data_IF_680285073129
#
_entry.id   IF_680285073129
#
_cell.length_a   1.000
_cell.length_b   1.000
_cell.length_c   1.000
_cell.angle_alpha   90.00
_cell.angle_beta   90.00
_cell.angle_gamma   90.00
#
_symmetry.space_group_name_H-M   'P 1'
#
loop_
_entity.id
_entity.type
_entity.pdbx_description
1 polymer ?
#
# COMPACT_ATOMS: atom_id res chain seq x y z
N UNK A 1 -6.42 20.52 31.39
CA UNK A 1 -6.14 19.42 31.20
C UNK A 1 -5.91 19.20 29.56
N UNK A 2 -5.26 18.90 28.71
CA UNK A 2 -4.76 18.49 27.09
C UNK A 2 -5.76 17.83 26.70
N UNK A 3 -6.92 18.26 25.55
CA UNK A 3 -7.56 17.94 24.63
C UNK A 3 -7.16 16.78 23.81
N UNK A 4 -7.63 15.45 23.70
CA UNK A 4 -7.41 14.59 23.11
C UNK A 4 -7.55 14.62 21.52
N UNK A 5 -6.71 15.18 20.70
CA UNK A 5 -7.48 15.26 19.04
C UNK A 5 -7.23 14.26 18.99
N UNK A 6 -8.42 13.79 18.22
CA UNK A 6 -9.18 12.49 17.66
C UNK A 6 -8.26 12.98 16.33
N UNK A 7 -8.00 11.17 16.20
CA UNK A 7 -6.67 11.32 14.64
C UNK A 7 -7.55 10.91 13.55
N UNK A 8 -8.55 11.02 13.33
CA UNK A 8 -9.48 10.72 12.21
C UNK A 8 -8.44 10.34 11.08
N UNK A 9 -8.83 9.36 10.67
CA UNK A 9 -8.20 8.40 9.81
C UNK A 9 -9.07 8.98 8.48
N UNK A 10 -8.54 9.26 7.48
CA UNK A 10 -9.05 9.43 5.88
C UNK A 10 -8.03 8.22 5.05
N UNK A 11 -9.18 7.16 4.88
CA UNK A 11 -8.86 6.42 4.03
C UNK A 11 -8.60 6.85 2.52
N UNK A 12 -7.99 7.06 1.90
CA UNK A 12 -7.77 7.45 0.27
C UNK A 12 -8.13 6.15 -0.62
N UNK A 13 -8.56 6.42 -1.23
CA UNK A 13 -9.32 5.72 -2.91
C UNK A 13 -8.99 6.41 -3.87
N UNK A 14 -8.41 5.37 -4.95
CA UNK A 14 -7.54 5.78 -5.91
C UNK A 14 -8.45 5.77 -7.15
N UNK A 15 -9.85 6.31 -7.21
CA UNK A 15 -10.48 6.48 -8.44
C UNK A 15 -9.48 8.10 -8.80
N UNK A 16 -9.89 8.48 -9.93
CA UNK A 16 -9.24 9.11 -10.79
C UNK A 16 -9.88 10.22 -10.27
N UNK A 17 -10.18 11.03 -9.67
CA UNK A 17 -10.38 11.94 -8.56
C UNK A 17 -9.11 12.45 -8.17
N UNK A 18 -8.99 13.63 -7.61
CA UNK A 18 -8.00 14.60 -7.74
C UNK A 18 -7.43 14.51 -6.33
N UNK A 19 -6.10 15.19 -6.24
CA UNK A 19 -5.60 16.09 -5.10
C UNK A 19 -5.39 17.49 -5.15
N UNK A 20 -6.73 18.05 -5.34
CA UNK A 20 -6.37 18.73 -7.03
C UNK A 20 -6.18 20.09 -6.46
N UNK A 21 -6.67 20.51 -5.40
CA UNK A 21 -6.82 22.25 -4.52
C UNK A 21 -4.99 22.11 -3.90
N UNK A 22 -4.19 21.18 -4.24
CA UNK A 22 -2.76 21.02 -3.24
C UNK A 22 -1.87 20.64 -4.38
N UNK A 23 -2.52 20.76 -5.47
CA UNK A 23 -1.02 20.67 -6.70
C UNK A 23 -1.14 20.96 -7.60
N UNK A 24 -0.16 21.64 -8.57
CA UNK A 24 0.33 21.92 -10.18
C UNK A 24 -0.93 20.87 -11.22
N UNK A 25 -1.17 21.68 -11.74
CA UNK A 25 -1.91 21.04 -12.98
C UNK A 25 -1.67 19.34 -13.44
N UNK A 26 -0.24 19.60 -13.72
CA UNK A 26 0.81 18.67 -14.13
C UNK A 26 0.20 17.31 -13.47
N UNK A 27 -0.18 17.43 -12.19
CA UNK A 27 0.85 16.57 -11.09
C UNK A 27 -1.30 16.17 -10.35
N UNK A 28 -2.46 16.92 -11.03
CA UNK A 28 -3.50 16.32 -10.73
C UNK A 28 -4.38 15.44 -10.65
N UNK A 29 -4.06 15.00 -11.86
CA UNK A 29 -4.56 13.54 -12.07
C UNK A 29 -4.13 12.49 -12.15
N UNK A 30 -2.64 12.23 -11.06
CA UNK A 30 -1.76 11.11 -11.25
C UNK A 30 -2.02 10.08 -10.67
N UNK A 31 -2.15 8.61 -10.64
CA UNK A 31 -2.08 7.68 -9.41
C UNK A 31 -1.00 7.81 -8.25
N UNK A 32 -1.36 7.52 -7.00
CA UNK A 32 -0.54 7.33 -5.68
C UNK A 32 0.40 6.16 -6.40
N UNK A 33 1.70 6.57 -6.04
CA UNK A 33 2.32 5.24 -6.47
C UNK A 33 2.97 4.67 -4.79
N UNK A 34 2.81 5.46 -3.92
CA UNK A 34 3.62 5.09 -2.31
C UNK A 34 3.06 6.29 -1.55
N UNK A 35 2.95 6.30 -0.23
CA UNK A 35 2.88 6.84 0.98
C UNK A 35 3.39 6.44 2.31
N UNK A 36 4.19 7.68 2.98
CA UNK A 36 4.23 7.58 4.08
C UNK A 36 4.42 8.69 5.16
N UNK A 37 4.05 8.24 6.08
CA UNK A 37 3.67 9.50 7.03
C UNK A 37 3.36 10.51 7.11
N UNK A 38 2.38 10.67 6.25
CA UNK A 38 1.46 11.55 5.62
C UNK A 38 2.29 12.38 4.46
N UNK A 39 2.96 12.05 4.38
CA UNK A 39 3.34 12.19 2.47
C UNK A 39 3.20 11.34 1.50
N UNK A 40 2.75 11.55 0.21
CA UNK A 40 2.06 11.05 -0.68
C UNK A 40 3.12 10.94 -2.17
N UNK A 41 3.86 9.87 -2.73
CA UNK A 41 4.47 10.35 -3.80
C UNK A 41 3.51 9.40 -5.15
N UNK A 42 3.53 10.49 -6.38
CA UNK A 42 2.58 10.13 -7.28
C UNK A 42 3.61 9.72 -8.57
N UNK A 43 3.01 8.89 -9.39
CA UNK A 43 3.17 8.18 -10.47
C UNK A 43 4.41 9.05 -11.42
N UNK A 44 4.14 10.47 -11.50
CA UNK A 44 4.97 11.27 -12.01
C UNK A 44 6.45 12.50 -11.09
N UNK A 45 6.42 11.40 -9.95
CA UNK A 45 7.44 11.80 -9.88
C UNK A 45 7.60 13.01 -8.76
N UNK A 46 6.71 13.80 -8.34
CA UNK A 46 5.76 14.66 -7.02
C UNK A 46 5.65 13.86 -5.90
N UNK A 47 6.67 14.33 -4.86
CA UNK A 47 5.81 14.02 -3.43
C UNK A 47 5.41 15.43 -2.61
N UNK A 48 4.37 14.81 -2.13
CA UNK A 48 2.98 15.54 -2.09
C UNK A 48 2.86 15.78 -0.58
N UNK A 49 2.42 16.68 0.39
CA UNK A 49 1.70 16.82 1.69
C UNK A 49 0.27 17.19 1.23
N UNK A 50 -0.82 16.18 1.42
CA UNK A 50 -2.07 17.07 0.97
C UNK A 50 -2.64 17.71 2.57
N UNK A 51 -1.89 17.30 3.90
CA UNK A 51 -2.56 18.69 4.72
C UNK A 51 -1.94 19.67 4.66
N UNK A 52 -0.32 20.07 4.29
CA UNK A 52 0.17 21.50 4.33
C UNK A 52 -0.09 22.42 2.77
N UNK A 53 -0.86 21.76 1.86
CA UNK A 53 -0.49 22.16 0.20
C UNK A 53 0.40 22.00 -0.30
N UNK A 54 1.60 21.51 0.13
CA UNK A 54 3.50 21.37 -0.47
C UNK A 54 3.27 20.44 -1.27
N UNK A 55 4.06 20.82 -2.38
CA UNK A 55 4.39 19.27 -3.26
C UNK A 55 5.47 20.09 -3.82
N UNK A 56 6.92 18.83 -4.02
CA UNK A 56 7.80 19.47 -4.84
C UNK A 56 8.04 18.45 -6.13
N UNK A 57 8.23 18.44 -7.28
CA UNK A 57 8.94 17.41 -8.18
C UNK A 57 10.25 16.87 -8.09
N UNK A 58 10.48 15.68 -7.84
CA UNK A 58 11.87 15.38 -8.05
C UNK A 58 12.69 15.57 -9.05
N UNK A 59 13.65 15.59 -9.31
CA UNK A 59 14.93 15.94 -10.19
C UNK A 59 14.79 14.53 -10.73
N UNK A 60 15.44 14.21 -12.08
CA UNK A 60 15.22 12.78 -13.30
C UNK A 60 16.23 12.14 -12.15
N UNK A 61 15.42 11.03 -12.04
CA UNK A 61 16.90 9.77 -11.84
C UNK A 61 17.44 9.54 -12.91
N UNK A 62 18.75 9.42 -12.30
CA UNK A 62 19.90 9.26 -13.57
C UNK A 62 19.46 7.47 -13.85
N UNK A 63 19.78 7.71 -15.48
CA UNK A 63 18.90 5.93 -15.89
C UNK A 63 20.75 5.48 -15.71
N UNK A 64 20.46 3.95 -14.55
CA UNK A 64 21.43 3.04 -15.02
C UNK A 64 21.97 3.21 -16.45
N UNK A 65 23.06 3.15 -16.89
CA UNK A 65 23.54 2.72 -18.42
C UNK A 65 23.64 1.63 -19.34
N UNK A 66 22.61 0.81 -18.34
CA UNK A 66 23.19 -0.77 -18.57
C UNK A 66 21.94 -1.35 -19.11
N UNK A 67 21.08 -0.42 -20.10
CA UNK A 67 19.67 -1.12 -20.81
C UNK A 67 19.78 -1.85 -21.58
N UNK A 68 19.76 -3.08 -20.33
CA UNK A 68 19.64 -4.76 -21.11
C UNK A 68 18.98 -5.67 -20.35
N UNK A 69 19.02 -5.20 -18.42
CA UNK A 69 18.63 -6.35 -18.04
C UNK A 69 17.68 -5.43 -16.24
N UNK A 70 16.36 -6.16 -16.33
CA UNK A 70 15.53 -5.98 -15.24
C UNK A 70 14.52 -4.72 -15.69
N UNK A 71 13.71 -5.00 -16.29
CA UNK A 71 12.35 -3.89 -16.91
C UNK A 71 11.62 -3.33 -16.24
N UNK A 72 11.69 -3.90 -14.66
CA UNK A 72 10.56 -3.13 -13.49
C UNK A 72 11.78 -2.41 -12.41
N UNK A 73 11.77 -0.97 -12.45
CA UNK A 73 11.83 -0.49 -10.88
C UNK A 73 10.11 0.36 -10.11
N UNK A 74 10.15 0.19 -8.79
CA UNK A 74 9.34 1.25 -8.08
C UNK A 74 10.47 1.90 -7.36
N UNK A 75 9.45 2.93 -7.22
CA UNK A 75 10.05 4.16 -6.15
C UNK A 75 8.96 3.55 -4.42
N UNK A 76 9.93 4.17 -3.37
CA UNK A 76 9.52 3.83 -2.36
C UNK A 76 9.92 5.12 -1.22
N UNK A 77 8.69 5.93 -0.57
CA UNK A 77 8.83 7.00 -0.47
C UNK A 77 9.23 6.40 1.42
N UNK A 78 10.38 7.08 1.68
CA UNK A 78 10.98 7.42 3.21
C UNK A 78 10.23 8.42 4.01
N UNK A 79 10.05 8.11 4.61
CA UNK A 79 9.52 9.77 5.73
C UNK A 79 9.25 9.33 7.21
N UNK A 80 10.35 9.84 8.09
CA UNK A 80 9.86 9.56 9.44
C UNK A 80 10.14 10.99 10.11
N UNK A 81 9.07 12.04 10.13
CA UNK A 81 9.14 12.89 10.91
C UNK A 81 9.43 12.96 12.34
N UNK A 82 9.48 12.20 13.04
CA UNK A 82 10.21 12.23 14.10
C UNK A 82 11.85 11.63 13.96
N UNK A 83 12.46 11.82 13.52
CA UNK A 83 13.53 11.35 13.45
C UNK A 83 14.36 12.65 12.16
N UNK A 84 13.68 12.84 11.52
CA UNK A 84 13.71 13.67 10.04
C UNK A 84 13.17 14.75 9.48
N UNK A 85 13.17 15.74 9.12
CA UNK A 85 12.35 17.16 8.65
C UNK A 85 12.42 16.43 7.12
N UNK A 86 13.20 15.81 6.19
CA UNK A 86 13.61 15.08 5.18
C UNK A 86 12.96 13.93 4.89
N UNK A 87 12.38 13.93 3.58
CA UNK A 87 12.20 12.33 3.04
C UNK A 87 12.88 11.91 2.25
N UNK A 88 13.24 10.23 1.57
CA UNK A 88 13.98 10.00 0.68
C UNK A 88 12.83 9.33 -0.11
N UNK A 89 13.28 9.05 -1.65
CA UNK A 89 12.63 8.19 -2.48
C UNK A 89 13.84 6.99 -3.20
N UNK A 90 13.18 5.64 -2.73
CA UNK A 90 14.39 4.47 -3.50
C UNK A 90 13.66 4.24 -4.69
N UNK A 91 14.72 4.36 -5.52
CA UNK A 91 14.21 3.05 -6.78
C UNK A 91 15.14 2.03 -6.44
N UNK A 92 14.46 0.99 -6.23
CA UNK A 92 14.49 -0.66 -6.04
C UNK A 92 14.15 -1.34 -7.47
N UNK A 93 14.98 -1.61 -8.03
CA UNK A 93 14.49 -3.04 -8.84
C UNK A 93 12.89 -3.81 -8.67
N UNK A 94 12.48 -4.00 -9.63
CA UNK A 94 11.23 -4.86 -8.78
C UNK A 94 11.21 -6.46 -9.63
N UNK A 95 12.73 -7.10 -9.64
CA UNK A 95 12.74 -8.33 -9.94
C UNK A 95 12.55 -8.60 -11.89
N UNK A 96 11.79 -9.45 -12.15
CA UNK A 96 11.88 -9.75 -13.66
C UNK A 96 10.79 -10.11 -14.60
N UNK A 97 10.57 -10.03 -15.65
CA UNK A 97 9.41 -10.61 -16.58
C UNK A 97 9.34 -11.89 -16.58
N UNK A 98 7.99 -12.68 -16.22
CA UNK A 98 8.23 -13.51 -16.98
C UNK A 98 8.91 -14.26 -18.29
N UNK A 99 9.86 -15.24 -18.19
CA UNK A 99 10.28 -15.54 -19.08
C UNK A 99 8.97 -16.07 -20.48
N UNK A 100 9.71 -15.79 -21.52
CA UNK A 100 8.45 -15.82 -22.67
C UNK A 100 9.11 -16.70 -23.65
N UNK A 101 8.23 -17.35 -24.64
CA UNK A 101 9.47 -18.43 -25.76
C UNK A 101 9.03 -17.41 -27.13
N UNK A 102 9.89 -18.02 -28.27
CA UNK A 102 9.83 -17.10 -29.53
C UNK A 102 8.44 -17.35 -30.02
N UNK A 103 7.65 -16.22 -30.29
CA UNK A 103 6.37 -16.45 -31.04
C UNK A 103 5.19 -16.17 -29.90
N UNK A 104 5.84 -15.61 -29.07
CA UNK A 104 4.76 -14.79 -28.25
C UNK A 104 4.81 -13.29 -28.81
N UNK A 105 3.18 -12.53 -28.54
CA UNK A 105 3.26 -11.39 -29.37
C UNK A 105 4.77 -10.39 -28.29
N UNK A 106 4.75 -10.58 -27.30
CA UNK A 106 5.56 -9.73 -26.43
C UNK A 106 6.96 -10.24 -26.19
N UNK A 107 7.12 -11.37 -26.66
CA UNK A 107 9.04 -12.12 -26.61
C UNK A 107 9.68 -10.65 -27.10
N UNK A 108 10.41 -11.18 -26.69
CA UNK A 108 11.82 -9.76 -26.95
C UNK A 108 13.38 -10.67 -26.33
N UNK A 109 14.03 -11.37 -27.44
CA UNK A 109 15.41 -12.08 -26.87
C UNK A 109 16.08 -11.19 -25.99
N UNK A 110 16.48 -9.54 -25.77
CA UNK A 110 17.61 -9.38 -25.07
C UNK A 110 17.43 -9.42 -23.70
N UNK A 111 15.89 -9.60 -23.14
CA UNK A 111 15.49 -10.16 -21.65
C UNK A 111 14.94 -11.64 -21.63
N UNK A 112 14.46 -12.01 -22.66
CA UNK A 112 13.97 -13.26 -22.74
C UNK A 112 15.22 -14.52 -22.87
N UNK A 113 16.21 -14.13 -23.47
CA UNK A 113 17.07 -15.03 -24.11
C UNK A 113 18.45 -14.40 -22.94
N UNK A 114 18.17 -14.05 -21.78
CA UNK A 114 19.32 -13.81 -20.62
C UNK A 114 20.12 -15.30 -20.33
N UNK A 115 21.42 -14.67 -19.94
CA UNK A 115 22.76 -15.64 -20.57
C UNK A 115 22.03 -16.84 -18.75
N UNK A 116 22.33 -18.05 -18.91
CA UNK A 116 22.11 -19.23 -18.10
C UNK A 116 22.99 -18.73 -16.56
N UNK A 117 24.13 -18.16 -16.59
CA UNK A 117 25.21 -17.98 -15.96
C UNK A 117 24.46 -16.74 -14.63
N UNK A 118 23.27 -15.65 -15.36
CA UNK A 118 22.26 -14.75 -14.76
C UNK A 118 21.74 -15.44 -14.12
N UNK A 119 20.87 -16.06 -14.85
CA UNK A 119 19.68 -16.99 -14.68
C UNK A 119 19.79 -18.10 -13.52
N UNK A 120 20.90 -18.34 -13.29
CA UNK A 120 21.49 -19.08 -12.06
C UNK A 120 22.02 -18.24 -10.83
N UNK A 121 21.94 -17.06 -11.19
CA UNK A 121 22.83 -16.08 -10.29
C UNK A 121 21.72 -15.71 -8.62
N UNK A 122 22.51 -15.42 -7.98
CA UNK A 122 21.56 -15.75 -6.46
C UNK A 122 20.58 -14.19 -6.34
N UNK A 123 19.64 -14.12 -6.00
CA UNK A 123 18.34 -12.96 -6.10
C UNK A 123 17.83 -13.14 -4.58
N UNK A 124 17.80 -11.93 -4.01
CA UNK A 124 18.41 -11.11 -4.56
C UNK A 124 19.87 -10.63 -3.94
N UNK A 125 20.84 -9.89 -4.59
CA UNK A 125 21.71 -10.03 -5.25
C UNK A 125 22.90 -9.60 -3.93
N UNK A 126 23.86 -9.96 -2.96
CA UNK A 126 24.84 -10.49 -1.37
C UNK A 126 25.10 -8.57 -2.00
N UNK A 127 25.72 -7.99 -3.18
CA UNK A 127 25.52 -6.61 -3.19
C UNK A 127 24.34 -5.83 -4.13
N UNK A 128 23.85 -4.79 -3.29
CA UNK A 128 22.74 -4.15 -3.97
C UNK A 128 23.01 -2.38 -3.77
N UNK A 129 23.21 -2.36 -4.96
CA UNK A 129 23.70 -0.76 -5.49
C UNK A 129 21.81 -0.13 -6.12
N UNK A 130 21.58 0.93 -4.96
CA UNK A 130 19.92 1.72 -5.36
C UNK A 130 20.08 3.10 -5.43
N UNK A 131 19.62 3.62 -6.83
CA UNK A 131 19.35 5.49 -6.27
C UNK A 131 18.27 5.33 -5.32
N UNK A 132 18.98 6.56 -4.30
CA UNK A 132 18.13 6.70 -3.73
C UNK A 132 18.14 8.58 -3.70
N UNK A 133 17.28 9.10 -3.95
CA UNK A 133 16.93 10.69 -3.36
C UNK A 133 16.97 11.32 -2.19
N UNK A 134 17.56 12.17 -1.42
CA UNK A 134 17.62 12.66 -0.45
C UNK A 134 17.06 14.35 -0.67
N UNK A 135 15.99 14.90 0.19
CA UNK A 135 15.62 16.07 0.20
C UNK A 135 16.37 16.83 1.62
N UNK A 136 17.12 16.07 1.68
CA UNK A 136 18.39 16.87 2.40
C UNK A 136 19.23 17.17 1.26
N UNK A 137 20.06 16.61 0.42
CA UNK A 137 20.90 17.33 -0.90
C UNK A 137 20.00 17.28 -1.77
N UNK A 138 18.76 17.42 -1.99
CA UNK A 138 18.03 18.04 -3.27
C UNK A 138 18.63 16.67 -4.70
N UNK A 139 19.43 15.49 -4.50
CA UNK A 139 19.67 14.81 -5.80
C UNK A 139 19.34 13.64 -5.24
N UNK A 140 19.82 12.58 -6.47
CA UNK A 140 19.92 11.33 -6.20
C UNK A 140 21.09 10.57 -5.86
N UNK A 141 21.55 9.65 -5.44
CA UNK A 141 22.70 9.14 -4.64
C UNK A 141 23.05 7.52 -5.09
N UNK A 142 23.96 7.33 -5.59
CA UNK A 142 24.01 5.92 -5.16
C UNK A 142 24.30 5.42 -3.89
N UNK A 143 23.28 4.00 -3.30
CA UNK A 143 23.73 3.74 -2.30
C UNK A 143 24.07 2.15 -2.61
N UNK A 144 25.36 1.34 -1.81
CA UNK A 144 25.15 -0.15 -1.77
C UNK A 144 24.86 -0.41 -0.65
N UNK A 145 23.69 -1.46 -0.63
CA UNK A 145 23.33 -2.35 0.33
C UNK A 145 24.09 -3.29 0.35
N UNK A 146 24.51 -4.19 1.32
CA UNK A 146 25.32 -5.29 1.88
C UNK A 146 23.87 -6.70 2.30
N UNK A 147 23.45 -7.75 1.40
CA UNK A 147 22.69 -8.69 2.03
C UNK A 147 23.33 -9.49 3.31
N UNK A 148 22.77 -9.43 4.72
CA UNK A 148 23.06 -10.91 5.02
C UNK A 148 22.39 -11.46 5.55
N UNK A 149 22.59 -12.92 5.79
CA UNK A 149 22.27 -14.48 5.18
C UNK A 149 22.00 -14.78 4.09
N UNK A 150 21.00 -15.37 3.40
CA UNK A 150 21.00 -16.21 2.50
C UNK A 150 20.33 -15.54 1.02
N UNK A 151 20.33 -15.94 -0.01
CA UNK A 151 19.54 -15.54 -0.92
C UNK A 151 17.91 -15.86 -0.77
N UNK A 152 17.17 -15.24 -1.31
CA UNK A 152 15.76 -15.75 -1.34
C UNK A 152 15.92 -16.92 -2.87
N UNK A 153 16.33 -17.13 -3.49
CA UNK A 153 16.62 -18.33 -4.65
C UNK A 153 17.56 -17.41 -5.45
N UNK A 154 17.18 -17.72 -6.89
CA UNK A 154 17.87 -17.48 -8.07
C UNK A 154 17.42 -16.29 -8.68
N UNK A 155 17.92 -15.55 -9.94
CA UNK A 155 17.04 -15.23 -10.77
C UNK A 155 16.13 -15.35 -11.71
N UNK A 156 16.10 -16.42 -11.60
CA UNK A 156 15.09 -17.60 -12.32
C UNK A 156 13.78 -18.06 -11.65
N UNK A 157 14.24 -18.30 -10.27
CA UNK A 157 13.05 -18.14 -9.30
C UNK A 157 12.58 -17.07 -9.12
N UNK A 158 12.39 -15.93 -9.68
CA UNK A 158 12.25 -14.80 -9.50
C UNK A 158 11.26 -13.85 -10.56
N UNK A 159 11.45 -14.65 -11.66
CA UNK A 159 10.93 -13.95 -13.07
C UNK A 159 9.25 -13.86 -12.74
N UNK A 160 8.43 -12.70 -12.17
CA UNK A 160 7.00 -12.95 -12.13
C UNK A 160 6.26 -11.32 -12.79
N UNK A 161 5.09 -12.18 -13.07
CA UNK A 161 4.13 -11.22 -13.38
C UNK A 161 4.15 -9.80 -12.92
N UNK A 162 4.58 -8.36 -12.66
CA UNK A 162 4.57 -7.36 -11.47
C UNK A 162 3.63 -7.06 -10.58
N UNK A 163 3.41 -7.67 -9.48
CA UNK A 163 1.80 -7.28 -8.80
C UNK A 163 1.82 -5.69 -8.21
N UNK A 164 1.22 -5.74 -7.81
CA UNK A 164 1.46 -3.75 -6.77
C UNK A 164 2.38 -5.00 -5.55
N UNK A 165 3.34 -3.89 -5.41
CA UNK A 165 4.23 -3.81 -4.38
C UNK A 165 3.94 -2.76 -2.93
N UNK A 166 4.02 -3.24 -1.62
CA UNK A 166 3.86 -2.55 -0.30
C UNK A 166 5.05 -2.30 -0.15
N UNK A 167 4.89 -0.76 0.31
CA UNK A 167 6.61 -0.54 1.40
C UNK A 167 6.12 0.02 2.73
N UNK A 168 6.55 -0.15 3.86
CA UNK A 168 6.79 -0.12 4.87
C UNK A 168 7.67 0.50 5.81
N UNK A 169 7.83 2.22 6.24
CA UNK A 169 8.59 2.17 6.90
C UNK A 169 8.36 2.17 8.58
N UNK A 170 9.07 1.01 9.31
CA UNK A 170 8.94 1.19 11.06
C UNK A 170 10.48 1.16 11.48
N UNK A 171 10.66 1.45 12.89
CA UNK A 171 11.70 1.71 13.24
C UNK A 171 12.84 1.79 12.83
N UNK A 172 13.17 2.57 11.89
CA UNK A 172 14.42 3.00 10.91
C UNK A 172 14.69 2.00 10.01
N UNK A 173 13.55 0.91 9.66
CA UNK A 173 13.78 -0.05 8.41
C UNK A 173 12.67 0.23 7.29
N UNK A 174 12.98 -0.13 6.10
CA UNK A 174 11.80 -0.04 5.00
C UNK A 174 11.72 -1.75 4.87
N UNK A 175 10.60 -1.89 4.78
CA UNK A 175 10.40 -3.30 4.57
C UNK A 175 9.19 -3.34 3.31
N UNK A 176 9.83 -4.60 2.31
CA UNK A 176 9.34 -4.47 0.83
C UNK A 176 8.85 -5.42 0.48
N UNK A 177 7.48 -5.87 0.06
CA UNK A 177 6.85 -6.83 -0.42
C UNK A 177 7.68 -7.09 -2.15
N UNK A 178 8.15 -8.06 -2.47
CA UNK A 178 8.76 -9.06 -3.18
C UNK A 178 8.18 -10.19 -3.80
N UNK A 179 7.03 -10.65 -3.71
CA UNK A 179 5.66 -11.18 -4.41
C UNK A 179 5.94 -12.77 -3.86
N UNK A 180 7.70 -13.04 -3.29
CA UNK A 180 7.80 -14.70 -2.85
C UNK A 180 8.82 -14.53 -1.36
N UNK A 181 9.45 -13.21 -1.46
CA UNK A 181 9.79 -13.10 -0.04
C UNK A 181 9.93 -11.62 -0.04
N UNK A 182 10.54 -10.79 1.18
CA UNK A 182 10.10 -9.91 1.59
C UNK A 182 12.15 -9.41 2.18
N UNK A 183 11.81 -8.20 1.51
CA UNK A 183 13.20 -7.16 2.07
C UNK A 183 13.06 -6.57 2.99
N UNK A 184 13.92 -6.48 4.56
CA UNK A 184 14.09 -5.78 5.07
C UNK A 184 15.79 -4.14 4.64
N UNK A 185 15.12 -3.41 4.61
CA UNK A 185 16.29 -2.42 4.35
C UNK A 185 16.77 -2.14 5.54
N UNK A 186 17.89 -1.76 6.41
CA UNK A 186 18.06 -0.90 7.15
C UNK A 186 18.46 0.15 6.42
N UNK A 187 18.34 1.57 7.15
CA UNK A 187 17.98 3.16 6.91
C UNK A 187 19.61 3.46 7.31
N UNK A 188 20.13 2.83 8.47
CA UNK A 188 21.26 3.21 9.38
C UNK A 188 22.54 2.74 8.74
N UNK A 189 22.65 1.60 8.36
CA UNK A 189 24.04 1.12 8.09
C UNK A 189 24.19 0.68 6.90
N UNK A 190 23.58 0.76 5.61
CA UNK A 190 23.03 0.48 4.42
C UNK A 190 23.46 -1.25 4.53
N UNK A 191 22.83 -1.82 5.44
CA UNK A 191 22.48 -3.64 4.96
C UNK A 191 21.03 -3.84 4.97
N UNK A 192 20.92 -5.18 4.21
CA UNK A 192 19.59 -5.43 4.11
C UNK A 192 19.26 -7.25 4.18
N UNK A 193 18.00 -7.41 4.91
CA UNK A 193 17.91 -8.92 4.98
C UNK A 193 16.57 -9.20 4.27
N UNK A 194 16.95 -11.23 3.68
CA UNK A 194 15.86 -11.73 3.23
C UNK A 194 14.96 -12.25 4.12
N UNK A 195 13.48 -12.13 4.40
CA UNK A 195 12.90 -12.89 4.97
C UNK A 195 11.67 -13.74 4.56
N UNK A 196 12.24 -15.11 4.39
CA UNK A 196 11.81 -15.95 3.82
C UNK A 196 10.28 -16.07 3.95
N UNK A 197 9.47 -16.47 2.96
CA UNK A 197 8.01 -16.27 3.14
C UNK A 197 7.54 -17.77 3.65
N UNK A 198 7.27 -17.96 4.89
CA UNK A 198 6.64 -18.78 5.17
C UNK A 198 5.15 -19.10 4.94
N UNK A 199 4.41 -17.86 3.96
CA UNK A 199 2.81 -18.45 3.68
C UNK A 199 3.46 -19.05 2.24
N UNK A 200 2.75 -20.28 2.74
CA UNK A 200 2.46 -21.53 1.41
C UNK A 200 1.65 -20.89 -0.05
N UNK A 201 2.50 -20.16 -0.41
CA UNK A 201 1.92 -19.75 -2.10
C UNK A 201 1.83 -20.94 -3.02
N UNK A 202 0.68 -21.64 -2.54
CA UNK A 202 0.07 -22.56 -3.50
C UNK A 202 -0.52 -22.23 -4.84
N UNK A 203 -0.40 -23.50 -5.64
CA UNK A 203 -0.86 -22.78 -6.89
C UNK A 203 -1.76 -21.27 -7.50
N UNK A 204 -0.18 -20.61 -7.93
CA UNK A 204 -1.17 -18.86 -8.48
C UNK A 204 -2.60 -18.93 -8.96
N UNK A 205 -3.12 -18.13 -7.70
CA UNK A 205 -4.51 -17.96 -7.82
C UNK A 205 -4.29 -16.37 -8.04
N UNK A 206 -4.57 -16.12 -9.75
CA UNK A 206 -4.43 -14.63 -10.11
C UNK A 206 -5.06 -13.47 -9.52
N UNK A 207 -6.05 -13.63 -8.81
CA UNK A 207 -6.92 -12.99 -7.57
C UNK A 207 -6.28 -12.72 -6.57
N UNK A 208 -5.23 -13.43 -6.31
CA UNK A 208 -4.80 -13.37 -4.44
C UNK A 208 -4.68 -12.12 -4.17
N UNK A 209 -5.72 -11.67 -3.04
CA UNK A 209 -5.50 -9.75 -2.78
C UNK A 209 -4.18 -10.28 -1.40
N UNK A 210 -3.43 -8.99 -1.84
CA UNK A 210 -2.41 -8.98 -0.63
C UNK A 210 -1.94 -7.11 -0.05
N UNK A 211 -1.58 -6.74 0.91
CA UNK A 211 -1.01 -5.85 1.68
C UNK A 211 -0.01 -6.40 3.02
N UNK A 212 0.93 -5.57 2.34
CA UNK A 212 1.88 -4.79 3.67
C UNK A 212 1.53 -3.86 4.01
N UNK A 213 1.55 -3.85 5.37
CA UNK A 213 1.63 -2.71 6.49
C UNK A 213 2.03 -2.26 7.90
N UNK A 214 1.88 -1.28 8.33
CA UNK A 214 2.04 -1.23 9.56
C UNK A 214 0.80 -1.01 10.79
N UNK A 215 0.99 -1.35 11.77
CA UNK A 215 -0.02 -1.80 12.77
C UNK A 215 0.05 -0.95 13.97
N UNK A 216 -0.09 -1.68 15.81
CA UNK A 216 0.02 -0.61 16.65
C UNK A 216 1.15 -1.79 17.19
N UNK A 217 1.82 -2.57 16.43
CA UNK A 217 2.94 -3.51 16.82
C UNK A 217 4.52 -3.55 16.29
N UNK A 218 3.94 -2.99 15.13
CA UNK A 218 4.93 -3.50 13.94
C UNK A 218 4.60 -3.22 12.33
N UNK A 219 5.06 -4.18 11.88
CA UNK A 219 4.61 -4.23 10.55
C UNK A 219 3.66 -5.91 10.28
N UNK A 220 2.93 -5.87 9.61
CA UNK A 220 1.63 -6.49 9.33
C UNK A 220 1.78 -6.89 7.70
N UNK A 221 1.36 -8.16 7.57
CA UNK A 221 0.96 -8.81 6.20
C UNK A 221 -0.47 -9.48 6.35
N UNK A 222 -1.05 -9.31 5.15
CA UNK A 222 -2.39 -9.56 5.08
C UNK A 222 -2.31 -10.27 3.70
N UNK A 223 -3.36 -11.56 3.27
CA UNK A 223 -3.65 -12.26 2.35
C UNK A 223 -4.97 -12.50 2.04
N UNK A 224 -6.03 -12.26 1.27
CA UNK A 224 -7.51 -12.83 0.60
C UNK A 224 -7.17 -13.77 -0.30
N UNK A 225 -7.62 -14.85 0.65
CA UNK A 225 -7.15 -16.11 -0.78
C UNK A 225 -8.84 -17.16 -0.17
N UNK A 226 -9.68 -17.17 -1.51
CA UNK A 226 -11.07 -17.60 -1.76
C UNK A 226 -12.04 -17.19 -0.39
N UNK A 227 -11.81 -15.49 0.25
CA UNK A 227 -12.65 -15.34 0.73
C UNK A 227 -12.23 -15.76 2.24
N UNK A 228 -11.29 -15.80 2.18
CA UNK A 228 -10.72 -16.31 4.06
C UNK A 228 -9.59 -14.72 3.91
N UNK A 229 -9.71 -14.09 4.90
CA UNK A 229 -8.83 -13.41 5.32
C UNK A 229 -7.75 -13.97 6.56
N UNK A 230 -6.34 -14.09 6.08
CA UNK A 230 -4.89 -14.71 6.84
C UNK A 230 -4.08 -12.99 7.24
N UNK A 231 -3.80 -13.18 8.48
CA UNK A 231 -3.10 -11.99 8.72
C UNK A 231 -1.63 -12.69 9.45
N UNK A 232 -0.53 -11.86 9.27
CA UNK A 232 0.55 -12.28 9.56
C UNK A 232 1.27 -11.39 10.15
N UNK A 233 1.47 -10.92 11.54
CA UNK A 233 2.74 -10.17 12.25
C UNK A 233 4.20 -10.61 11.97
N UNK A 234 4.91 -9.44 11.93
CA UNK A 234 6.81 -9.82 11.53
C UNK A 234 7.38 -9.92 13.20
N UNK A 235 7.13 -11.08 13.63
CA UNK A 235 8.22 -10.79 15.21
C UNK A 235 9.81 -11.27 14.88
N UNK A 236 10.88 -9.86 15.25
CA UNK A 236 12.28 -9.76 15.08
C UNK A 236 12.93 -10.46 16.50
N UNK A 237 13.41 -11.25 16.23
CA UNK A 237 14.48 -11.70 17.68
C UNK A 237 15.80 -12.31 17.69
N UNK A 238 16.59 -11.86 17.97
CA UNK A 238 18.35 -11.95 17.71
C UNK A 238 18.51 -11.74 16.67
N UNK A 239 17.72 -11.14 15.69
CA UNK A 239 18.38 -11.04 14.36
C UNK A 239 17.65 -11.76 13.47
N UNK A 240 16.83 -12.91 13.76
CA UNK A 240 15.80 -13.57 12.82
C UNK A 240 14.57 -13.10 12.97
N UNK A 241 13.97 -13.09 11.90
CA UNK A 241 12.91 -12.89 11.34
C UNK A 241 11.76 -13.80 11.08
N UNK A 242 10.91 -13.82 11.98
CA UNK A 242 9.79 -14.81 11.48
C UNK A 242 8.07 -14.06 11.55
N UNK A 243 7.58 -14.78 10.08
CA UNK A 243 6.21 -14.46 10.25
C UNK A 243 4.68 -15.12 10.71
N UNK A 244 4.46 -14.70 12.28
CA UNK A 244 3.82 -15.12 13.34
C UNK A 244 2.59 -14.66 12.92
N UNK A 245 1.83 -16.12 12.31
CA UNK A 245 0.62 -15.64 12.26
C UNK A 245 -0.65 -15.28 13.31
N UNK A 246 -1.14 -14.16 12.77
CA UNK A 246 -2.68 -13.65 14.00
C UNK A 246 -3.76 -14.02 13.33
N UNK A 247 -4.15 -14.18 12.45
CA UNK A 247 -5.61 -13.92 12.67
C UNK A 247 -5.21 -15.43 11.39
N UNK A 248 -6.32 -16.17 11.37
CA UNK A 248 -6.19 -17.15 10.27
C UNK A 248 -7.52 -17.32 10.17
N UNK A 249 -8.16 -17.83 8.75
CA UNK A 249 -9.44 -18.48 7.80
C UNK A 249 -10.50 -17.39 8.38
N UNK A 250 -10.18 -16.14 8.54
CA UNK A 250 -11.84 -15.34 8.57
C UNK A 250 -12.44 -15.38 7.87
N UNK A 251 -13.77 -15.97 7.84
CA UNK A 251 -14.57 -15.88 6.76
C UNK A 251 -15.47 -14.74 6.39
N UNK A 252 -14.77 -13.71 5.59
CA UNK A 252 -15.47 -12.77 5.26
C UNK A 252 -16.10 -12.81 4.15
N UNK A 253 -16.96 -13.77 3.56
CA UNK A 253 -18.41 -13.72 3.34
C UNK A 253 -19.46 -13.34 3.72
N UNK A 254 -19.59 -13.47 5.05
CA UNK A 254 -19.91 -12.98 5.87
C UNK A 254 -20.74 -11.60 5.69
N UNK A 255 -19.53 -10.87 5.16
CA UNK A 255 -19.89 -9.46 4.68
C UNK A 255 -20.72 -9.17 3.56
N UNK A 256 -21.24 -9.58 2.70
CA UNK A 256 -22.04 -9.61 1.83
C UNK A 256 -23.31 -9.66 1.80
N UNK A 257 -23.50 -10.50 3.18
CA UNK A 257 -25.26 -10.93 3.61
C UNK A 257 -25.42 -9.40 4.22
N UNK A 258 -25.21 -8.22 4.52
CA UNK A 258 -25.29 -7.28 5.64
C UNK A 258 -24.92 -5.87 4.94
N UNK A 259 -24.91 -5.95 3.28
CA UNK A 259 -24.76 -4.67 2.05
C UNK A 259 -25.62 -3.68 2.34
N UNK A 260 -26.24 -3.54 3.96
CA UNK A 260 -27.39 -2.35 4.32
C UNK A 260 -27.18 -1.89 5.69
N UNK A 261 -25.87 -2.47 6.74
CA UNK A 261 -25.32 -2.05 7.44
C UNK A 261 -24.89 -0.56 7.84
N UNK A 262 -25.77 0.44 7.87
CA UNK A 262 -26.02 1.98 8.04
C UNK A 262 -24.70 2.57 8.87
N UNK A 263 -23.63 2.04 9.34
CA UNK A 263 -22.36 2.48 9.70
C UNK A 263 -21.90 3.94 9.85
N UNK A 264 -21.77 4.41 10.86
CA UNK A 264 -21.95 6.02 10.72
C UNK A 264 -21.32 6.92 9.89
N UNK A 265 -19.85 6.13 9.38
CA UNK A 265 -18.92 6.59 8.40
C UNK A 265 -19.34 6.69 6.63
N UNK A 266 -19.72 7.82 6.16
CA UNK A 266 -19.76 8.27 5.11
C UNK A 266 -18.34 8.52 4.57
N UNK A 267 -18.01 7.97 2.81
CA UNK A 267 -16.84 8.71 2.39
C UNK A 267 -17.43 9.71 1.97
N UNK A 268 -16.21 10.62 2.69
CA UNK A 268 -16.01 12.09 1.92
C UNK A 268 -15.28 12.39 0.62
N UNK A 269 -16.38 11.94 -0.54
CA UNK A 269 -15.37 12.95 -1.64
C UNK A 269 -15.04 14.26 -1.48
N UNK A 270 -13.85 14.68 -1.97
CA UNK A 270 -12.98 15.75 -1.69
C UNK A 270 -13.21 16.14 -3.31
N UNK A 271 -13.91 15.52 -4.40
CA UNK A 271 -14.12 16.34 -5.33
C UNK A 271 -15.51 16.64 -5.80
N UNK A 272 -16.57 15.86 -5.21
CA UNK A 272 -17.85 16.32 -4.81
C UNK A 272 -18.32 18.10 -5.57
N UNK A 273 -17.84 18.98 -5.00
CA UNK A 273 -17.93 20.30 -4.93
C UNK A 273 -17.82 20.75 -6.95
N UNK A 274 -16.57 19.74 -7.82
CA UNK A 274 -16.53 20.01 -8.36
C UNK A 274 -17.09 18.93 -9.70
N UNK A 275 -18.21 18.51 -9.06
CA UNK A 275 -19.19 17.53 -10.09
C UNK A 275 -20.15 18.05 -10.13
N UNK A 276 -20.74 18.51 -8.71
CA UNK A 276 -21.82 19.63 -8.25
C UNK A 276 -21.53 21.11 -7.75
N UNK A 277 -20.72 21.81 -8.49
CA UNK A 277 -21.15 22.94 -7.84
C UNK A 277 -22.56 23.56 -7.54
N UNK A 278 -23.43 23.23 -7.97
CA UNK A 278 -24.60 23.97 -7.85
C UNK A 278 -25.33 23.28 -6.67
N UNK A 279 -24.93 21.99 -5.94
CA UNK A 279 -26.13 21.38 -4.71
C UNK A 279 -25.49 22.16 -3.67
N UNK A 280 -26.72 22.80 -2.92
CA UNK A 280 -26.56 23.64 -1.62
C UNK A 280 -25.90 22.41 -0.20
N UNK A 281 -24.74 23.22 0.25
CA UNK A 281 -23.92 22.93 1.32
C UNK A 281 -24.98 22.29 2.05
N UNK A 282 -25.61 21.28 2.35
CA UNK A 282 -25.52 20.66 3.91
C UNK A 282 -24.51 20.35 4.74
N UNK A 283 -24.21 21.35 5.90
CA UNK A 283 -23.02 21.39 6.28
C UNK A 283 -22.68 19.64 7.33
N UNK A 284 -21.74 18.49 6.60
CA UNK A 284 -21.71 17.97 8.04
C UNK A 284 -20.97 18.45 8.85
N UNK A 285 -21.79 18.23 10.07
CA UNK A 285 -20.84 18.44 11.44
C UNK A 285 -20.08 17.71 12.04
N UNK A 286 -19.34 18.07 12.46
CA UNK A 286 -17.67 17.03 13.22
C UNK A 286 -18.48 16.64 14.43
N UNK A 287 -19.73 15.95 14.28
CA UNK A 287 -19.77 14.99 15.20
C UNK A 287 -18.37 14.29 15.65
N UNK A 288 -18.47 14.56 16.90
CA UNK A 288 -17.43 14.07 17.86
C UNK A 288 -17.09 12.73 18.43
N UNK A 289 -17.63 11.93 17.50
CA UNK A 289 -17.81 10.23 17.95
C UNK A 289 -16.35 9.89 18.25
N UNK A 290 -16.28 9.26 19.63
CA UNK A 290 -15.41 8.65 20.57
C UNK A 290 -15.70 7.48 19.87
N UNK A 291 -14.93 7.10 19.18
CA UNK A 291 -15.04 5.62 18.64
C UNK A 291 -14.94 4.90 20.03
N UNK A 292 -15.49 4.24 20.23
CA UNK A 292 -15.35 3.05 21.86
C UNK A 292 -15.20 1.41 21.12
N UNK A 293 -13.83 0.74 22.12
CA UNK A 293 -13.67 -0.52 21.14
C UNK A 293 -14.32 -1.57 21.63
N UNK A 294 -16.04 -1.33 22.51
CA UNK A 294 -16.55 -2.08 22.92
C UNK A 294 -17.62 -2.38 22.93
N UNK A 295 -18.45 -1.53 21.56
CA UNK A 295 -19.27 -1.58 20.93
C UNK A 295 -19.89 -3.65 20.56
N UNK A 296 -20.77 -4.14 21.48
CA UNK A 296 -21.46 -5.15 20.75
C UNK A 296 -22.07 -5.51 19.79
N UNK A 297 -21.79 -4.38 18.58
CA UNK A 297 -22.44 -4.73 17.28
C UNK A 297 -21.99 -6.04 16.72
N UNK A 298 -21.57 -7.40 16.66
CA UNK A 298 -21.54 -8.08 16.35
C UNK A 298 -22.25 -8.28 15.06
N UNK A 299 -22.02 -8.75 13.27
CA UNK A 299 -23.38 -9.03 12.39
C UNK A 299 -23.49 -10.75 12.46
N UNK A 300 -24.64 -10.76 12.84
CA UNK A 300 -25.36 -12.13 12.08
C UNK A 300 -26.15 -12.51 11.15
N UNK A 301 -25.10 -13.75 10.63
CA UNK A 301 -25.75 -14.42 9.50
C UNK A 301 -26.89 -15.19 9.34
N UNK A 302 -27.54 -14.25 8.42
CA UNK A 302 -29.41 -15.23 7.90
C UNK A 302 -29.79 -14.72 6.38
N UNK A 303 -28.66 -16.02 5.42
CA UNK A 303 -29.94 -15.96 4.32
C UNK A 303 -30.34 -14.73 3.43
N UNK A 304 -29.28 -14.15 2.62
CA UNK A 304 -29.47 -14.21 0.91
C UNK A 304 -29.17 -15.03 -0.09
N UNK A 305 -29.89 -14.70 -1.06
CA UNK A 305 -29.26 -15.81 -2.48
C UNK A 305 -28.06 -15.41 -3.60
N UNK A 306 -27.27 -16.34 -3.81
CA UNK A 306 -25.97 -15.75 -4.49
C UNK A 306 -26.61 -15.36 -5.98
N UNK A 307 -25.56 -14.30 -6.21
CA UNK A 307 -25.88 -13.43 -7.16
C UNK A 307 -24.77 -12.13 -7.12
N UNK A 308 -23.72 -12.76 -7.90
CA UNK A 308 -22.58 -11.93 -7.81
C UNK A 308 -21.82 -10.99 -6.55
N UNK A 309 -21.11 -12.13 -6.19
CA UNK A 309 -20.14 -12.06 -5.15
C UNK A 309 -19.40 -10.66 -5.39
N UNK A 310 -19.02 -9.36 -5.20
CA UNK A 310 -18.45 -8.30 -5.21
C UNK A 310 -16.97 -9.02 -4.72
N UNK A 311 -15.90 -8.24 -5.46
CA UNK A 311 -14.60 -8.52 -4.54
C UNK A 311 -14.63 -7.77 -3.23
N UNK A 312 -13.89 -9.14 -2.33
CA UNK A 312 -13.42 -8.39 -1.14
C UNK A 312 -11.90 -7.52 -0.78
N UNK A 313 -12.36 -6.30 -0.95
CA UNK A 313 -11.13 -5.45 -1.00
C UNK A 313 -9.92 -5.44 0.32
N UNK A 314 -8.96 -5.32 0.42
CA UNK A 314 -8.07 -4.59 1.88
C UNK A 314 -7.48 -3.61 1.55
N UNK A 315 -8.04 -2.52 2.45
CA UNK A 315 -8.02 -0.95 1.89
C UNK A 315 -6.63 -0.91 2.92
N UNK A 316 -5.97 -1.87 4.25
CA UNK A 316 -4.67 -1.14 5.06
C UNK A 316 -5.45 -2.19 6.33
N UNK A 317 -4.09 -1.41 7.00
CA UNK A 317 -4.10 -1.28 8.62
C UNK A 317 -4.52 -0.01 9.37
N UNK A 318 -5.25 0.04 10.29
CA UNK A 318 -5.24 1.16 11.35
C UNK A 318 -3.69 1.60 12.13
N UNK A 319 -3.03 2.56 11.90
CA UNK A 319 -1.46 2.77 12.22
C UNK A 319 -1.16 2.83 13.50
N UNK A 320 -2.62 2.40 14.55
CA UNK A 320 -2.24 2.28 15.43
C UNK A 320 -3.11 1.68 16.61
N UNK A 321 -3.53 0.76 15.96
CA UNK A 321 -4.65 0.27 16.90
C UNK A 321 -4.93 -1.43 16.25
N UNK A 322 -4.68 -2.33 16.48
CA UNK A 322 -4.49 -3.85 16.02
C UNK A 322 -6.24 -4.07 14.93
N UNK A 323 -6.19 -3.58 13.63
CA UNK A 323 -6.94 -3.13 13.31
C UNK A 323 -6.89 -3.58 11.53
N UNK A 324 -7.26 -4.44 10.53
CA UNK A 324 -7.24 -3.78 9.20
C UNK A 324 -8.76 -3.86 8.47
N UNK A 325 -8.57 -2.77 7.67
CA UNK A 325 -9.64 -2.51 7.20
C UNK A 325 -10.08 -2.90 5.60
N UNK A 326 -11.40 -3.27 5.42
CA UNK A 326 -11.90 -4.21 4.04
C UNK A 326 -12.81 -3.11 3.43
N UNK A 327 -13.22 -4.04 2.51
CA UNK A 327 -14.90 -3.31 1.80
C UNK A 327 -15.38 -4.51 0.89
N UNK A 328 -16.51 -4.60 0.57
CA UNK A 328 -17.35 -4.90 -0.51
C UNK A 328 -16.81 -3.94 -1.62
N UNK A 329 -16.52 -4.35 -2.56
CA UNK A 329 -16.25 -3.11 -3.41
C UNK A 329 -16.10 -1.98 -3.22
N UNK A 330 -16.97 -0.80 -3.43
CA UNK A 330 -16.97 0.34 -3.22
C UNK A 330 -18.18 0.64 -2.58
N UNK A 331 -18.93 -0.54 -2.29
CA UNK A 331 -20.03 -0.24 -1.32
C UNK A 331 -20.02 0.19 0.41
N UNK A 332 -19.48 -0.55 1.02
CA UNK A 332 -19.38 -0.80 2.41
C UNK A 332 -18.00 -0.77 2.97
N UNK A 333 -17.51 0.25 3.53
CA UNK A 333 -16.33 0.33 4.41
C UNK A 333 -16.87 -1.28 5.82
N UNK A 334 -15.37 -2.02 6.07
CA UNK A 334 -15.25 -3.07 7.38
C UNK A 334 -13.67 -2.67 8.23
N UNK A 335 -14.63 -2.64 9.46
CA UNK A 335 -13.55 -2.59 10.28
C UNK A 335 -12.75 -4.10 11.05
N UNK A 336 -12.00 -4.85 10.83
CA UNK A 336 -12.07 -5.98 11.44
C UNK A 336 -10.68 -6.21 12.48
N UNK A 337 -11.12 -6.06 13.74
CA UNK A 337 -10.24 -6.14 15.35
C UNK A 337 -9.72 -7.23 15.45
N UNK A 338 -8.30 -7.27 14.85
CA UNK A 338 -7.19 -8.56 15.18
C UNK A 338 -6.68 -9.29 16.46
N UNK A 339 -7.55 -8.32 17.22
CA UNK A 339 -7.56 -9.18 18.67
C UNK A 339 -8.60 -9.54 19.30
N UNK A 340 -9.81 -9.76 18.52
CA UNK A 340 -11.10 -10.59 18.99
C UNK A 340 -11.66 -10.73 17.86
N UNK A 341 -11.20 -11.00 16.73
CA UNK A 341 -11.75 -11.31 15.00
C UNK A 341 -13.20 -10.86 15.10
N UNK A 342 -13.66 -9.96 15.82
CA UNK A 342 -15.74 -9.48 15.39
C UNK A 342 -14.98 -8.17 14.17
N UNK A 343 -15.85 -8.22 13.26
CA UNK A 343 -15.54 -7.16 12.26
C UNK A 343 -16.92 -6.22 12.27
N UNK A 344 -17.20 -5.01 12.05
CA UNK A 344 -18.09 -4.15 12.63
C UNK A 344 -17.75 -3.22 10.95
N UNK A 345 -19.27 -2.98 10.36
CA UNK A 345 -19.32 -2.34 9.27
C UNK A 345 -19.06 -0.88 9.53
N UNK A 346 -17.93 -0.32 8.84
CA UNK A 346 -17.75 1.33 9.40
C UNK A 346 -18.60 2.13 8.47
N UNK A 347 -19.38 1.78 7.64
CA UNK A 347 -20.48 2.67 6.72
C UNK A 347 -20.03 2.63 4.90
N UNK A 348 -20.69 3.46 4.02
CA UNK A 348 -20.68 3.29 2.99
C UNK A 348 -19.64 3.72 2.43
N UNK A 349 -18.98 3.47 1.88
CA UNK A 349 -17.54 4.24 0.01
C UNK A 349 -18.28 4.79 -0.71
N UNK A 350 -19.30 4.79 -1.18
CA UNK A 350 -19.72 5.28 -2.16
C UNK A 350 -20.07 6.74 -1.53
N UNK A 351 -19.69 7.48 -2.84
CA UNK A 351 -19.62 9.21 -2.48
C UNK A 351 -21.02 9.52 -2.65
N UNK A 352 -21.36 10.21 -2.05
CA UNK A 352 -23.04 10.95 -2.23
C UNK A 352 -23.64 10.92 -4.06
N UNK A 353 -24.13 10.48 -4.49
CA UNK A 353 -24.46 10.75 -5.86
C UNK A 353 -23.95 9.87 -6.84
N UNK A 354 -22.81 9.10 -6.06
CA UNK A 354 -21.85 8.36 -7.23
C UNK A 354 -22.33 8.04 -8.54
N UNK A 355 -23.63 7.66 -8.66
CA UNK A 355 -24.41 6.94 -9.40
C UNK A 355 -24.50 8.34 -11.01
N UNK A 356 -24.58 9.37 -10.26
CA UNK A 356 -24.92 10.63 -10.95
C UNK A 356 -23.35 10.60 -11.89
N UNK A 357 -22.13 10.01 -11.35
CA UNK A 357 -20.80 10.31 -12.06
C UNK A 357 -20.13 8.79 -12.59
N UNK A 358 -21.12 8.11 -12.75
CA UNK A 358 -20.25 6.89 -13.16
C UNK A 358 -21.14 5.99 -14.40
N UNK A 359 -20.40 5.45 -15.41
CA UNK A 359 -20.90 4.82 -16.34
C UNK A 359 -20.72 3.26 -15.73
N UNK A 360 -21.27 2.61 -15.67
CA UNK A 360 -21.94 1.35 -14.86
C UNK A 360 -20.62 0.24 -15.47
N UNK A 361 -19.09 0.80 -15.51
CA UNK A 361 -18.11 0.05 -15.95
C UNK A 361 -16.25 0.35 -14.88
N UNK A 362 -16.59 1.51 -14.44
CA UNK A 362 -15.81 1.31 -13.34
C UNK A 362 -16.03 1.93 -11.74
N UNK A 363 -16.11 0.50 -11.60
CA UNK A 363 -16.27 0.06 -10.07
C UNK A 363 -15.49 -0.30 -9.02
N UNK A 364 -14.08 0.03 -9.23
CA UNK A 364 -12.52 -1.09 -8.90
C UNK A 364 -11.89 0.02 -7.80
N UNK A 365 -11.75 -0.43 -6.62
CA UNK A 365 -10.32 0.57 -5.86
C UNK A 365 -8.83 0.38 -6.01
N UNK A 366 -8.73 0.66 -7.37
CA UNK A 366 -7.12 0.61 -8.24
C UNK A 366 -6.08 0.83 -6.91
N UNK A 367 -6.59 1.42 -5.83
CA UNK A 367 -5.42 1.58 -4.59
C UNK A 367 -5.97 2.53 -3.06
N UNK A 368 -5.66 1.85 -2.37
CA UNK A 368 -6.64 2.27 -0.40
C UNK A 368 -4.97 2.49 0.01
N UNK A 369 -4.76 3.14 0.81
CA UNK A 369 -3.99 3.62 2.05
C UNK A 369 -4.87 4.21 3.18
N UNK A 370 -4.36 3.85 4.28
CA UNK A 370 -4.16 5.08 5.79
C UNK A 370 -3.47 6.23 5.49
N UNK A 371 -4.62 7.08 4.95
CA UNK A 371 -3.31 8.52 5.16
C UNK A 371 -3.42 9.17 6.78
N UNK A 372 -2.58 9.44 7.19
CA UNK A 372 -2.33 10.31 8.38
C UNK A 372 -1.82 11.44 8.30
N UNK A 373 -2.51 12.61 8.22
CA UNK A 373 -2.15 14.02 7.91
C UNK A 373 -0.59 14.63 8.72
N UNK A 374 0.50 14.93 7.92
CA UNK A 374 1.71 15.71 8.64
C UNK A 374 1.47 16.89 8.80
N UNK A 375 1.47 17.73 9.65
CA UNK A 375 1.17 19.49 9.88
C UNK A 375 2.74 19.81 9.92
N UNK A 376 3.82 18.77 9.45
CA UNK A 376 5.13 19.86 9.37
C UNK A 376 5.24 20.57 8.12
N UNK A 377 5.58 22.25 8.69
CA UNK A 377 5.52 23.16 7.88
C UNK A 377 7.47 23.27 7.41
N UNK A 378 7.73 23.62 6.65
CA UNK A 378 9.58 23.85 6.49
C UNK A 378 9.92 22.66 5.77
N UNK A 379 9.69 22.16 4.41
CA UNK A 379 10.72 21.72 3.71
C UNK A 379 11.30 22.48 3.17
N UNK A 380 12.81 22.89 4.02
CA UNK A 380 13.34 24.07 3.61
C UNK A 380 13.68 24.29 1.94
N UNK A 381 13.19 25.27 1.47
CA UNK A 381 13.57 25.46 -0.05
C UNK A 381 15.36 25.67 -0.02
N UNK A 382 15.65 25.22 -1.18
CA UNK A 382 17.15 24.63 -1.73
C UNK A 382 17.70 25.48 -2.60
#
# INVERSE_FOLDING_TARGET
>A
GAGRRQRIIRLKFGFQGKIHDCLPPAAAKTPVRDHCNGLVLLHNDYVVNPATRWAVLLPPCPDPGTTTEADFYNRYLVYDPTVSTHFEVFRVPSGFRPKREPGDVYYDSSIDELNHAFEESEWPPSLYTMHVYSSRSGRWEERPFVREGDAAGTVSDSRFCGRKRYAVCWQGALYLDCENHFLRMSLSNSKYQVIKSTIGLGARIMYQQRYLGKSEKGVYYASVDDSLLRVWFLTESSGQMEWVLKLNNLDIRSLYYDSQAHGPWVLQDVNYESYFPDDEKKAQVEENFEWSSDNDDALNSANRPEYGLGEIEILGFHPHKEIIFLSDSVKTGYASHLKSSKIQAMGNLYPTRYEDITFPIEHDIRGSFPYTPCWMRGFLEI
#
